data_IF_499880644928
#
_entry.id   IF_499880644928
#
_cell.length_a   1.000
_cell.length_b   1.000
_cell.length_c   1.000
_cell.angle_alpha   90.00
_cell.angle_beta   90.00
_cell.angle_gamma   90.00
#
_symmetry.space_group_name_H-M   'P 1'
#
loop_
_entity.id
_entity.type
_entity.pdbx_description
1 polymer ?
#
# COMPACT_ATOMS: atom_id res chain seq x y z
N UNK A 1 -4.36 7.12 -15.05
CA UNK A 1 -5.10 8.51 -15.22
C UNK A 1 -5.02 8.38 -13.70
N UNK A 2 -5.78 9.24 -13.10
CA UNK A 2 -5.67 9.44 -11.84
C UNK A 2 -7.08 8.64 -11.49
N UNK A 3 -7.91 7.88 -12.39
CA UNK A 3 -9.21 7.40 -12.50
C UNK A 3 -8.55 6.38 -12.37
N UNK A 4 -7.41 5.31 -12.83
CA UNK A 4 -7.22 4.19 -13.05
C UNK A 4 -6.14 3.77 -11.63
N UNK A 5 -5.56 4.83 -10.72
CA UNK A 5 -4.39 4.48 -10.01
C UNK A 5 -4.97 5.80 -8.54
N UNK A 6 -5.17 5.74 -7.69
CA UNK A 6 -5.99 5.68 -6.75
C UNK A 6 -4.99 6.63 -6.16
N UNK A 7 -3.35 6.32 -5.86
CA UNK A 7 -2.30 7.17 -5.45
C UNK A 7 -1.68 8.25 -6.70
N UNK A 8 -2.10 7.90 -7.39
CA UNK A 8 -2.07 9.01 -8.98
C UNK A 8 -2.77 9.64 -8.75
N UNK A 9 -4.23 9.48 -8.46
CA UNK A 9 -5.09 10.69 -8.35
C UNK A 9 -4.95 11.69 -7.28
N UNK A 10 -4.17 10.94 -5.77
CA UNK A 10 -4.11 12.01 -4.93
C UNK A 10 -2.92 12.71 -4.81
N UNK A 11 -1.81 12.55 -5.75
CA UNK A 11 -0.82 12.93 -6.12
C UNK A 11 -1.10 13.99 -7.24
N UNK A 12 -1.77 14.10 -8.47
CA UNK A 12 -2.41 14.77 -9.18
C UNK A 12 -3.32 16.21 -8.44
N UNK A 13 -4.44 15.55 -7.49
CA UNK A 13 -5.08 16.50 -6.76
C UNK A 13 -3.81 17.46 -5.84
N UNK A 14 -2.74 16.69 -5.25
CA UNK A 14 -2.17 17.54 -4.72
C UNK A 14 -0.36 18.01 -5.35
N UNK A 15 -0.84 18.43 -6.75
CA UNK A 15 0.67 19.08 -7.31
C UNK A 15 1.04 20.09 -6.87
N UNK A 16 0.28 20.81 -7.51
CA UNK A 16 0.46 22.31 -6.65
C UNK A 16 1.34 22.33 -5.52
N UNK A 17 0.88 21.36 -4.25
CA UNK A 17 1.81 21.41 -3.24
C UNK A 17 2.98 20.57 -3.11
N UNK A 18 2.80 20.06 -3.72
CA UNK A 18 4.16 19.12 -4.63
C UNK A 18 5.01 20.05 -4.98
N UNK A 19 4.73 20.72 -5.81
CA UNK A 19 5.70 21.56 -6.88
C UNK A 19 5.91 22.87 -5.84
N UNK A 20 4.86 23.40 -4.75
CA UNK A 20 5.94 23.94 -3.72
C UNK A 20 6.75 23.48 -2.52
N UNK A 21 6.16 22.53 -2.34
CA UNK A 21 6.86 21.77 -1.31
C UNK A 21 8.59 21.40 -2.38
N UNK A 22 8.26 21.39 -3.43
CA UNK A 22 9.65 20.59 -4.24
C UNK A 22 10.86 22.52 -4.60
N UNK A 23 10.28 22.97 -4.42
CA UNK A 23 10.73 24.84 -4.77
C UNK A 23 11.50 24.75 -3.13
N UNK A 24 10.69 24.42 -2.21
CA UNK A 24 11.21 24.43 -1.30
C UNK A 24 12.03 23.30 -0.43
N UNK A 25 12.50 22.34 -1.16
CA UNK A 25 12.86 21.07 -0.48
C UNK A 25 14.64 21.09 0.43
N UNK A 26 13.96 21.70 1.54
CA UNK A 26 15.21 22.33 2.42
C UNK A 26 15.28 21.28 3.74
N UNK A 27 16.48 20.93 4.03
CA UNK A 27 16.66 19.86 5.27
C UNK A 27 16.35 20.73 6.70
N UNK A 28 15.54 20.31 7.17
CA UNK A 28 14.91 20.64 8.07
C UNK A 28 15.79 20.29 9.35
N UNK A 29 16.15 20.61 10.26
CA UNK A 29 16.97 20.42 11.72
C UNK A 29 15.84 19.47 12.59
N UNK A 30 14.66 19.52 11.99
CA UNK A 30 13.99 17.78 12.62
C UNK A 30 14.47 16.47 12.08
N UNK A 31 15.01 15.96 13.59
CA UNK A 31 15.63 14.76 13.28
C UNK A 31 14.73 13.90 12.27
N UNK A 32 13.61 14.05 11.74
CA UNK A 32 12.89 13.40 10.82
C UNK A 32 13.08 13.25 9.33
N UNK A 33 14.17 14.92 9.01
CA UNK A 33 15.19 15.01 7.81
C UNK A 33 16.16 14.45 7.91
N UNK A 34 16.81 14.19 8.62
CA UNK A 34 18.27 14.08 8.68
C UNK A 34 18.57 12.74 8.27
N UNK A 35 17.78 11.55 8.58
CA UNK A 35 18.36 10.01 8.00
C UNK A 35 18.43 10.03 6.19
N UNK A 36 17.64 10.79 5.51
CA UNK A 36 17.75 10.37 4.40
C UNK A 36 17.17 11.52 3.40
N UNK A 37 17.70 12.85 3.37
CA UNK A 37 17.45 14.44 2.77
C UNK A 37 18.57 14.59 1.50
N UNK A 38 19.42 14.10 1.66
CA UNK A 38 20.77 13.74 0.49
C UNK A 38 20.48 13.17 -0.59
N UNK A 39 20.29 11.57 -0.26
CA UNK A 39 19.60 10.64 -1.36
C UNK A 39 18.44 10.74 -2.13
N UNK A 40 17.81 11.81 -0.88
CA UNK A 40 16.09 11.33 -1.37
C UNK A 40 16.03 13.25 -2.62
N UNK A 41 16.84 14.14 -2.72
CA UNK A 41 16.54 14.97 -3.17
C UNK A 41 17.01 14.94 -4.70
N UNK A 42 17.64 13.72 -5.09
CA UNK A 42 18.24 13.44 -6.31
C UNK A 42 17.03 12.83 -7.08
N UNK A 43 16.55 11.84 -6.11
CA UNK A 43 15.40 10.78 -6.41
C UNK A 43 14.10 11.90 -6.76
N UNK A 44 13.75 12.75 -5.98
CA UNK A 44 12.27 13.76 -6.13
C UNK A 44 13.29 14.97 -7.02
N UNK A 45 13.75 15.33 -7.74
CA UNK A 45 14.06 15.84 -8.78
C UNK A 45 13.05 15.05 -9.95
N UNK A 46 13.66 13.59 -10.06
CA UNK A 46 12.98 13.09 -11.38
C UNK A 46 11.88 12.57 -10.76
N UNK A 47 11.28 12.58 -9.95
CA UNK A 47 10.02 12.20 -9.25
C UNK A 47 8.86 13.22 -9.80
N UNK A 48 9.51 14.40 -9.95
CA UNK A 48 8.75 15.52 -10.33
C UNK A 48 8.37 15.55 -11.96
N UNK A 49 9.33 15.33 -12.27
CA UNK A 49 9.44 14.99 -14.01
C UNK A 49 8.80 13.77 -14.46
N UNK A 50 8.91 12.68 -13.22
CA UNK A 50 8.23 11.50 -13.85
C UNK A 50 6.60 11.89 -13.50
N UNK A 51 5.90 12.67 -12.76
CA UNK A 51 4.70 12.83 -12.49
C UNK A 51 3.80 13.82 -13.50
N UNK A 52 5.03 14.83 -13.50
CA UNK A 52 4.17 15.55 -14.89
C UNK A 52 4.21 14.85 -16.16
N UNK A 53 5.10 14.01 -16.52
CA UNK A 53 5.00 13.45 -17.68
C UNK A 53 4.06 12.45 -17.90
N UNK A 54 3.65 11.88 -16.76
CA UNK A 54 2.44 11.06 -16.55
C UNK A 54 0.96 11.64 -16.42
N UNK A 55 1.16 12.94 -16.15
CA UNK A 55 -0.12 13.31 -15.93
C UNK A 55 -0.47 14.12 -17.57
N UNK A 56 0.64 14.53 -18.04
CA UNK A 56 0.29 14.65 -20.06
C UNK A 56 0.08 14.01 -20.54
N UNK A 57 0.57 12.45 -20.03
CA UNK A 57 0.40 11.60 -20.76
C UNK A 57 -1.12 11.12 -21.08
N UNK A 58 -1.96 10.96 -19.45
CA UNK A 58 -3.40 10.52 -19.20
C UNK A 58 -4.49 11.43 -18.74
N UNK A 59 -4.33 12.62 -20.13
CA UNK A 59 -5.58 13.28 -19.33
C UNK A 59 -6.56 13.10 -20.20
N UNK A 60 -7.10 12.20 -21.00
CA UNK A 60 -8.14 11.77 -20.94
C UNK A 60 -8.41 10.18 -20.88
N UNK A 61 -8.08 9.52 -20.29
CA UNK A 61 -8.14 8.30 -19.66
C UNK A 61 -9.11 8.28 -18.54
N UNK A 62 -10.70 8.50 -18.93
CA UNK A 62 -11.69 8.13 -18.57
C UNK A 62 -11.81 7.11 -16.63
N UNK A 63 -12.36 7.57 -16.04
CA UNK A 63 -11.84 6.60 -14.98
C UNK A 63 -13.74 6.72 -14.12
N UNK A 64 -13.78 5.80 -13.56
CA UNK A 64 -15.16 5.60 -13.18
C UNK A 64 -15.59 6.43 -11.68
N UNK A 65 -14.22 6.80 -11.51
CA UNK A 65 -14.34 7.55 -9.97
C UNK A 65 -13.54 9.09 -9.68
N UNK A 66 -13.73 9.89 -9.99
CA UNK A 66 -13.25 11.31 -10.45
C UNK A 66 -12.68 11.71 -8.56
N UNK A 67 -13.66 11.21 -7.55
CA UNK A 67 -12.92 11.75 -6.37
C UNK A 67 -13.14 10.28 -5.26
N UNK A 68 -12.60 10.53 -4.06
CA UNK A 68 -12.50 9.14 -3.16
C UNK A 68 -14.11 9.26 -2.64
N UNK A 69 -15.00 8.43 -2.50
CA UNK A 69 -15.87 8.06 -1.88
C UNK A 69 -16.04 8.07 -0.59
N UNK A 70 -16.78 8.29 0.64
CA UNK A 70 -16.68 8.37 2.11
C UNK A 70 -16.54 6.86 2.74
N UNK A 71 -16.57 5.70 1.98
CA UNK A 71 -16.17 4.29 2.38
C UNK A 71 -14.95 4.13 1.91
N UNK A 72 -13.70 5.20 1.00
CA UNK A 72 -12.63 4.94 0.77
C UNK A 72 -12.08 5.74 1.56
N UNK A 73 -10.39 5.08 1.48
CA UNK A 73 -9.49 5.44 3.10
C UNK A 73 -8.10 5.24 2.65
N UNK A 74 -7.47 6.71 2.83
CA UNK A 74 -6.26 6.29 2.13
C UNK A 74 -5.75 6.91 4.13
N UNK A 75 -4.04 7.31 3.53
CA UNK A 75 -3.61 7.73 4.70
C UNK A 75 -3.86 9.51 5.39
N UNK A 76 -4.53 9.98 4.57
CA UNK A 76 -4.99 11.60 4.97
C UNK A 76 -5.19 11.83 6.56
N UNK A 77 -5.79 10.43 6.62
CA UNK A 77 -6.46 10.39 8.47
C UNK A 77 -5.33 10.13 9.58
N UNK A 78 -4.08 9.83 9.02
CA UNK A 78 -3.05 9.15 10.08
C UNK A 78 -2.51 10.95 10.58
N UNK A 79 -1.68 10.97 11.69
CA UNK A 79 -1.12 11.65 12.11
C UNK A 79 -0.01 12.18 11.65
N UNK A 80 0.69 14.05 11.78
CA UNK A 80 2.14 13.81 11.35
C UNK A 80 3.06 12.47 11.72
N UNK A 81 3.75 12.04 10.82
CA UNK A 81 5.48 11.59 11.21
C UNK A 81 4.51 10.05 11.11
N UNK A 82 3.25 9.69 10.96
CA UNK A 82 3.07 8.56 10.87
C UNK A 82 2.69 7.63 9.74
N UNK A 83 3.11 6.44 10.10
CA UNK A 83 3.05 5.64 8.53
C UNK A 83 2.66 4.49 8.71
N UNK A 84 1.71 3.94 7.92
CA UNK A 84 1.49 2.14 7.61
C UNK A 84 2.01 1.72 6.62
N UNK A 85 2.79 0.04 7.03
CA UNK A 85 3.33 -0.56 6.17
C UNK A 85 1.77 -1.13 5.80
N UNK A 86 1.81 -1.48 4.30
CA UNK A 86 0.84 -2.64 3.39
C UNK A 86 1.86 -3.24 2.52
N UNK A 87 1.09 -4.34 2.46
CA UNK A 87 1.43 -5.12 1.29
C UNK A 87 0.52 -5.58 0.12
N UNK A 88 0.54 -5.65 -0.81
CA UNK A 88 -0.30 -6.19 -2.08
C UNK A 88 0.03 -7.88 -2.74
N UNK A 89 -0.74 -8.44 -2.79
CA UNK A 89 -0.66 -9.49 -4.24
C UNK A 89 -0.29 -10.98 -3.38
N UNK A 90 -0.27 -11.28 -1.67
CA UNK A 90 0.25 -12.18 -1.67
C UNK A 90 -1.03 -13.13 -0.79
N UNK A 91 -0.78 -14.24 -0.47
CA UNK A 91 0.26 -14.41 0.04
C UNK A 91 1.64 -15.34 -0.96
N UNK A 92 2.78 -15.31 -0.80
CA UNK A 92 3.69 -15.89 -1.82
C UNK A 92 3.65 -17.56 -1.42
N UNK A 93 4.67 -18.38 -2.40
CA UNK A 93 4.48 -20.23 -1.60
C UNK A 93 5.22 -19.93 -0.36
N UNK A 94 4.82 -21.09 0.10
CA UNK A 94 6.08 -21.24 1.25
C UNK A 94 7.18 -21.19 1.30
N UNK A 95 7.66 -20.58 2.26
CA UNK A 95 9.22 -20.52 2.24
C UNK A 95 9.43 -19.24 1.59
N UNK A 96 8.75 -18.49 1.12
CA UNK A 96 9.24 -16.93 0.46
C UNK A 96 8.81 -16.49 0.80
N UNK A 97 8.62 -14.98 0.07
CA UNK A 97 8.84 -13.51 0.60
C UNK A 97 7.85 -13.04 1.72
N UNK A 98 6.20 -13.48 1.91
CA UNK A 98 5.30 -12.86 2.47
C UNK A 98 6.03 -13.78 4.51
N UNK A 99 6.71 -14.81 4.08
CA UNK A 99 6.85 -15.15 5.42
C UNK A 99 8.41 -14.29 5.67
N UNK A 100 9.42 -13.97 5.06
CA UNK A 100 10.24 -13.43 5.45
C UNK A 100 10.06 -11.82 5.63
N UNK A 101 9.14 -11.34 5.35
CA UNK A 101 8.84 -9.96 5.40
C UNK A 101 7.89 -9.95 6.73
N UNK A 102 6.79 -10.71 7.12
CA UNK A 102 5.79 -10.81 8.54
C UNK A 102 7.23 -11.43 9.72
N UNK A 103 8.34 -12.40 9.32
CA UNK A 103 9.11 -12.46 10.67
C UNK A 103 10.35 -11.54 10.79
N UNK A 104 10.27 -10.17 10.10
CA UNK A 104 11.16 -9.38 9.91
C UNK A 104 10.34 -8.16 11.05
N UNK A 105 9.00 -8.08 10.06
CA UNK A 105 8.34 -7.14 11.41
C UNK A 105 7.88 -7.53 12.73
N UNK A 106 7.89 -8.87 12.42
CA UNK A 106 7.81 -9.09 14.08
C UNK A 106 9.21 -9.02 14.93
N UNK A 107 10.15 -9.22 14.17
CA UNK A 107 11.31 -9.26 14.91
C UNK A 107 11.92 -7.60 14.97
N UNK A 108 11.10 -6.54 14.10
CA UNK A 108 11.02 -4.96 14.22
C UNK A 108 10.19 -4.72 15.69
N UNK A 109 9.54 -5.45 16.01
CA UNK A 109 8.34 -5.24 16.83
C UNK A 109 7.13 -4.65 15.69
N UNK A 110 6.74 -4.42 14.76
CA UNK A 110 6.07 -4.31 13.68
C UNK A 110 5.23 -4.51 13.24
N UNK A 111 4.11 -4.19 12.79
CA UNK A 111 3.01 -4.51 12.18
C UNK A 111 2.52 -4.58 11.02
N UNK A 112 2.12 -4.88 10.14
CA UNK A 112 1.42 -4.43 8.63
C UNK A 112 -0.07 -5.11 8.34
N UNK A 113 -0.37 -4.44 7.37
CA UNK A 113 -1.64 -5.17 6.61
C UNK A 113 -1.38 -5.64 5.41
N UNK A 114 -1.45 -6.69 5.28
CA UNK A 114 -1.56 -7.53 4.42
C UNK A 114 -2.74 -7.50 3.50
N UNK A 115 -3.02 -7.36 2.17
CA UNK A 115 -3.77 -7.29 1.43
C UNK A 115 -3.72 -8.68 0.45
N UNK A 116 -4.53 -9.80 0.55
CA UNK A 116 -4.50 -10.90 0.22
C UNK A 116 -5.41 -11.11 -0.69
N UNK A 117 -4.83 -11.62 -2.16
CA UNK A 117 -5.41 -12.59 -2.91
C UNK A 117 -6.05 -13.71 -2.32
N UNK A 118 -7.41 -13.85 -2.76
CA UNK A 118 -8.32 -15.26 -1.86
C UNK A 118 -7.56 -16.41 -2.90
N UNK A 119 -7.49 -16.26 -3.98
CA UNK A 119 -7.06 -17.39 -5.02
C UNK A 119 -5.59 -17.54 -4.19
N UNK A 120 -4.70 -16.89 -3.95
CA UNK A 120 -3.28 -17.61 -3.51
C UNK A 120 -3.25 -17.59 -1.98
N UNK A 121 -4.02 -17.02 -1.14
CA UNK A 121 -4.73 -17.81 0.11
C UNK A 121 -5.22 -19.02 0.13
N UNK A 122 -6.23 -19.50 -1.02
CA UNK A 122 -6.56 -20.69 -0.60
C UNK A 122 -5.43 -21.81 -1.60
N UNK A 123 -4.43 -21.53 -2.44
CA UNK A 123 -3.66 -22.92 -2.90
C UNK A 123 -2.09 -22.66 -1.22
N UNK A 124 -2.40 -21.22 -0.96
CA UNK A 124 -1.29 -21.65 0.26
C UNK A 124 -1.76 -22.99 1.49
N UNK A 125 -3.03 -22.54 1.61
CA UNK A 125 -3.67 -23.65 2.86
C UNK A 125 -4.21 -24.81 2.08
N UNK A 126 -3.97 -25.06 0.75
CA UNK A 126 -4.13 -26.38 0.03
C UNK A 126 -2.72 -26.79 0.03
N UNK A 127 -1.39 -26.24 0.17
CA UNK A 127 0.17 -26.88 -0.56
C UNK A 127 0.27 -26.78 1.25
N UNK A 128 0.05 -26.22 1.88
CA UNK A 128 0.40 -26.07 3.54
C UNK A 128 -0.71 -26.69 4.61
N UNK A 129 -1.29 -25.60 5.69
CA UNK A 129 -2.59 -25.92 6.24
C UNK A 129 -3.04 -24.65 6.71
N UNK A 130 -4.10 -24.98 7.71
CA UNK A 130 -4.90 -23.65 8.21
C UNK A 130 -3.55 -23.35 9.21
N UNK A 131 -3.42 -23.55 9.95
CA UNK A 131 -2.07 -23.67 11.33
C UNK A 131 -1.36 -22.89 10.29
N UNK A 132 -0.59 -23.51 9.50
CA UNK A 132 0.78 -22.78 8.67
C UNK A 132 0.24 -21.45 8.53
N UNK A 133 -0.98 -21.22 7.76
CA UNK A 133 -1.24 -19.74 7.26
C UNK A 133 -1.54 -18.96 8.81
N UNK A 134 -2.17 -19.63 9.61
CA UNK A 134 -2.37 -18.63 11.13
C UNK A 134 -0.95 -18.28 11.70
N UNK A 135 -0.13 -19.31 11.95
CA UNK A 135 1.29 -19.05 12.52
C UNK A 135 2.07 -17.62 11.18
N UNK A 136 2.02 -17.66 9.90
CA UNK A 136 2.59 -16.74 8.88
C UNK A 136 2.25 -15.58 9.23
N UNK A 137 0.74 -15.02 9.55
CA UNK A 137 -0.06 -13.82 9.76
C UNK A 137 0.09 -13.51 11.39
N UNK A 138 0.64 -14.04 11.79
CA UNK A 138 0.46 -14.10 13.31
C UNK A 138 1.49 -12.49 13.73
N UNK A 139 0.65 -11.79 14.77
CA UNK A 139 0.46 -10.25 14.90
C UNK A 139 0.50 -9.19 13.38
N UNK A 140 -0.31 -9.80 12.67
CA UNK A 140 -0.33 -9.23 11.37
C UNK A 140 -1.50 -8.81 11.41
N UNK A 141 -2.18 -7.88 10.00
CA UNK A 141 -3.27 -6.79 9.89
C UNK A 141 -3.57 -8.17 8.59
N UNK A 142 -5.03 -8.62 8.16
CA UNK A 142 -4.92 -9.19 6.71
C UNK A 142 -6.00 -8.17 6.33
N UNK A 143 -6.19 -8.00 5.45
CA UNK A 143 -7.31 -7.47 3.96
C UNK A 143 -7.37 -7.77 3.10
N UNK A 144 -8.16 -7.82 2.01
CA UNK A 144 -8.57 -8.69 1.07
C UNK A 144 -8.32 -8.01 -0.22
N UNK A 145 -7.99 -8.51 -1.30
CA UNK A 145 -7.54 -7.70 -2.83
C UNK A 145 -8.15 -8.19 -3.75
N UNK A 146 -9.56 -8.73 -3.33
CA UNK A 146 -10.14 -9.45 -4.39
C UNK A 146 -9.79 -11.21 -4.57
N UNK A 147 -10.32 -11.74 -5.43
CA UNK A 147 -10.43 -13.51 -5.36
C UNK A 147 -8.88 -13.50 -6.40
N UNK A 148 -8.23 -12.37 -7.38
CA UNK A 148 -7.77 -12.55 -8.38
C UNK A 148 -7.50 -11.10 -8.39
N UNK A 149 -6.24 -10.76 -9.34
CA UNK A 149 -5.19 -9.75 -9.35
C UNK A 149 -5.65 -8.90 -10.82
N UNK A 150 -6.72 -8.75 -10.77
CA UNK A 150 -7.56 -7.73 -12.10
C UNK A 150 -8.46 -6.71 -11.97
N UNK A 151 -8.57 -6.28 -12.40
CA UNK A 151 -9.56 -4.75 -12.47
C UNK A 151 -10.78 -4.98 -12.11
N UNK A 152 -11.28 -4.34 -10.40
CA UNK A 152 -12.85 -4.74 -10.35
C UNK A 152 -13.55 -4.08 -11.28
N UNK A 153 -13.34 -2.27 -11.69
CA UNK A 153 -13.72 -1.73 -12.19
C UNK A 153 -14.91 -2.35 -13.43
N UNK A 154 -14.25 -3.43 -14.49
CA UNK A 154 -14.95 -4.12 -15.28
C UNK A 154 -15.27 -5.06 -15.69
N UNK A 155 -14.71 -6.40 -14.30
CA UNK A 155 -15.04 -7.33 -13.71
C UNK A 155 -16.74 -7.43 -13.80
N UNK A 156 -17.46 -8.51 -14.39
CA UNK A 156 -18.21 -8.98 -13.78
C UNK A 156 -18.54 -9.37 -12.83
N UNK A 157 -18.18 -10.40 -12.30
CA UNK A 157 -17.72 -10.77 -10.82
C UNK A 157 -16.99 -10.24 -9.84
N UNK A 158 -16.83 -8.74 -10.06
CA UNK A 158 -16.35 -7.87 -9.02
C UNK A 158 -16.72 -7.94 -7.35
N UNK A 159 -18.26 -8.12 -7.53
CA UNK A 159 -18.80 -8.17 -6.26
C UNK A 159 -18.49 -9.53 -5.37
N UNK A 160 -18.55 -10.45 -6.81
CA UNK A 160 -18.58 -12.40 -5.85
C UNK A 160 -16.56 -12.58 -5.44
N UNK A 161 -16.18 -11.62 -5.85
CA UNK A 161 -14.51 -11.53 -5.84
C UNK A 161 -14.21 -11.01 -4.66
N UNK A 162 -14.93 -9.71 -4.23
CA UNK A 162 -14.67 -9.17 -3.14
C UNK A 162 -15.76 -10.44 -1.24
N UNK A 163 -16.53 -10.56 -2.05
CA UNK A 163 -17.61 -11.23 -1.18
C UNK A 163 -16.83 -12.34 -0.87
N UNK A 164 -15.80 -13.39 -1.69
CA UNK A 164 -15.89 -14.64 -1.21
C UNK A 164 -14.16 -14.41 -1.15
N UNK A 165 -13.49 -13.57 -0.81
CA UNK A 165 -12.46 -13.47 -0.30
C UNK A 165 -12.39 -13.24 1.40
N UNK A 166 -13.49 -11.73 1.19
CA UNK A 166 -14.12 -11.85 2.72
C UNK A 166 -14.19 -12.93 3.43
N UNK A 167 -14.66 -13.43 3.10
CA UNK A 167 -15.64 -14.76 3.89
C UNK A 167 -14.38 -15.69 4.38
N UNK A 168 -13.28 -16.03 3.14
CA UNK A 168 -12.49 -17.11 3.17
C UNK A 168 -10.89 -16.21 4.40
N UNK A 169 -11.23 -14.88 4.40
CA UNK A 169 -10.40 -14.40 5.00
C UNK A 169 -10.75 -14.32 6.71
N UNK A 170 -11.82 -14.20 7.33
CA UNK A 170 -12.85 -13.75 7.78
C UNK A 170 -12.67 -15.27 8.64
N UNK A 171 -13.00 -16.55 7.75
CA UNK A 171 -12.89 -17.57 8.58
C UNK A 171 -11.55 -18.34 8.75
N UNK A 172 -10.79 -18.06 7.96
CA UNK A 172 -9.24 -18.73 8.16
C UNK A 172 -8.85 -17.85 9.06
N UNK A 173 -8.32 -16.67 9.46
CA UNK A 173 -7.68 -16.10 10.12
C UNK A 173 -8.43 -14.60 10.21
N UNK A 174 -9.92 -14.95 11.73
CA UNK A 174 -10.25 -14.23 12.64
C UNK A 174 -9.66 -12.98 13.12
N UNK A 175 -8.63 -13.58 13.82
CA UNK A 175 -7.83 -12.53 14.78
C UNK A 175 -6.94 -11.89 14.07
N UNK A 176 -7.07 -12.13 12.67
CA UNK A 176 -6.27 -11.13 11.37
C UNK A 176 -7.17 -10.02 11.31
N UNK A 177 -8.31 -10.83 10.70
CA UNK A 177 -8.86 -9.97 9.59
C UNK A 177 -8.90 -8.39 9.95
N UNK A 178 -9.14 -7.78 9.22
CA UNK A 178 -9.80 -6.40 9.12
C UNK A 178 -10.54 -6.27 8.00
N UNK A 179 -11.85 -5.40 7.90
CA UNK A 179 -12.56 -5.41 6.88
C UNK A 179 -12.57 -4.28 5.85
N UNK A 180 -11.44 -4.34 4.89
CA UNK A 180 -10.36 -3.82 4.17
C UNK A 180 -10.55 -4.34 2.63
N UNK A 181 -11.03 -3.71 1.57
CA UNK A 181 -10.65 -4.35 0.18
C UNK A 181 -10.00 -2.95 0.00
N UNK A 182 -8.76 -3.72 -0.80
CA UNK A 182 -7.70 -2.72 -1.95
C UNK A 182 -8.20 -3.44 -3.18
N UNK A 183 -8.44 -2.21 -3.89
CA UNK A 183 -8.48 -3.12 -5.45
C UNK A 183 -7.14 -2.85 -6.09
N UNK A 184 -7.47 -4.11 -6.78
CA UNK A 184 -6.14 -4.18 -8.13
C UNK A 184 -5.81 -2.85 -8.61
N UNK A 185 -4.60 -2.51 -8.79
CA UNK A 185 -4.47 -0.89 -9.67
C UNK A 185 -4.91 0.34 -9.25
N UNK A 186 -5.79 -0.20 -8.03
CA UNK A 186 -6.71 1.01 -7.49
C UNK A 186 -7.48 1.20 -8.42
N UNK A 187 -8.22 0.60 -9.54
CA UNK A 187 -9.38 0.26 -10.18
C UNK A 187 -10.80 0.04 -9.29
N UNK A 188 -11.61 0.14 -9.19
CA UNK A 188 -13.03 0.53 -8.66
C UNK A 188 -13.53 1.08 -9.54
N UNK A 189 -15.65 0.56 -9.21
CA UNK A 189 -16.60 1.17 -9.75
C UNK A 189 -16.51 2.79 -8.92
N UNK A 190 -17.27 3.69 -9.75
CA UNK A 190 -17.73 5.14 -9.43
C UNK A 190 -19.10 4.32 -8.43
N UNK A 191 -20.00 3.57 -8.77
CA UNK A 191 -20.99 3.30 -8.09
C UNK A 191 -20.93 2.00 -7.41
N UNK A 192 -19.91 1.95 -6.47
CA UNK A 192 -19.70 0.73 -5.58
C UNK A 192 -19.90 1.12 -4.63
N UNK A 193 -20.20 2.49 -3.54
CA UNK A 193 -20.37 2.72 -2.01
C UNK A 193 -21.29 2.01 -1.81
N UNK A 194 -22.36 1.48 -2.21
CA UNK A 194 -23.65 1.06 -1.53
C UNK A 194 -23.27 -0.51 -1.51
N UNK A 195 -22.23 -1.26 -2.62
CA UNK A 195 -22.15 -2.43 -2.08
C UNK A 195 -20.98 -2.53 -0.75
N UNK A 196 -19.89 -2.04 -0.53
CA UNK A 196 -19.28 -2.19 0.55
C UNK A 196 -19.64 -1.35 1.69
N UNK A 197 -20.73 -0.47 1.83
CA UNK A 197 -21.14 -0.23 2.95
C UNK A 197 -22.35 -1.71 3.26
N UNK A 198 -22.77 -2.11 2.86
CA UNK A 198 -23.45 -3.08 2.99
C UNK A 198 -23.32 -4.22 3.23
N UNK A 199 -21.79 -4.72 3.00
CA UNK A 199 -20.50 -5.91 2.96
C UNK A 199 -20.01 -5.55 4.63
N UNK A 200 -20.05 -3.92 4.97
CA UNK A 200 -19.06 -3.59 5.95
C UNK A 200 -17.82 -3.49 5.56
N UNK A 201 -17.25 -2.99 4.22
CA UNK A 201 -16.29 -3.15 4.05
C UNK A 201 -16.19 -1.46 3.58
N UNK A 202 -14.64 -1.54 3.87
CA UNK A 202 -13.70 0.36 3.68
C UNK A 202 -13.14 -0.27 1.98
N UNK A 203 -12.76 1.51 1.31
CA UNK A 203 -11.92 0.18 0.45
C UNK A 203 -10.52 1.37 0.96
N UNK A 204 -9.57 0.47 0.90
CA UNK A 204 -7.82 0.78 1.51
C UNK A 204 -7.08 0.96 -0.08
N UNK A 205 -6.70 2.78 0.15
CA UNK A 205 -6.28 2.90 -0.86
C UNK A 205 -4.83 3.39 -0.46
N UNK A 206 -3.65 3.81 -1.02
CA UNK A 206 -2.52 4.35 -0.68
C UNK A 206 -2.32 5.81 -1.05
N UNK A 207 -1.43 6.44 -0.54
CA UNK A 207 -0.21 7.23 -0.36
C UNK A 207 0.68 7.54 -1.28
N UNK A 208 1.76 6.22 -0.91
CA UNK A 208 3.21 6.02 -1.32
C UNK A 208 3.33 4.45 -1.87
N UNK A 209 3.00 4.75 -3.35
CA UNK A 209 3.84 3.65 -3.64
C UNK A 209 5.19 3.08 -4.26
N UNK A 210 5.52 1.94 -3.65
CA UNK A 210 7.54 2.14 -3.84
C UNK A 210 7.65 1.82 -5.07
N UNK A 211 6.48 0.86 -6.19
CA UNK A 211 7.04 1.01 -7.18
C UNK A 211 8.10 -0.87 -7.43
N UNK A 212 7.38 -1.48 -6.36
CA UNK A 212 8.58 -2.62 -6.66
C UNK A 212 8.27 -3.91 -7.35
N UNK A 213 6.84 -3.44 -8.33
CA UNK A 213 6.84 -4.60 -9.19
C UNK A 213 7.77 -4.53 -9.91
N UNK A 214 7.05 -6.19 -11.31
CA UNK A 214 8.62 -6.51 -11.81
C UNK A 214 8.80 -4.98 -13.44
N UNK A 215 9.48 -5.10 -13.69
CA UNK A 215 10.42 -4.01 -14.76
C UNK A 215 9.76 -2.55 -14.54
N UNK A 216 9.78 -2.20 -13.10
CA UNK A 216 10.07 -0.99 -12.42
C UNK A 216 10.98 -0.46 -11.79
N UNK A 217 11.10 -0.10 -10.96
CA UNK A 217 12.38 -0.04 -9.86
C UNK A 217 13.12 -0.84 -9.43
N UNK A 218 14.61 -0.48 -9.34
CA UNK A 218 14.90 -1.60 -8.70
C UNK A 218 14.86 -1.22 -6.92
N UNK A 219 15.44 -2.42 -6.19
CA UNK A 219 14.89 -2.23 -4.69
C UNK A 219 15.21 -1.37 -3.76
N UNK A 220 16.68 -0.39 -4.29
CA UNK A 220 17.70 0.27 -4.11
C UNK A 220 16.89 1.96 -3.92
N UNK A 221 15.91 1.96 -5.78
CA UNK A 221 15.60 3.03 -5.99
C UNK A 221 14.26 2.96 -5.59
N UNK A 222 13.34 2.00 -5.23
CA UNK A 222 11.95 1.69 -5.01
C UNK A 222 12.54 2.17 -3.25
N UNK A 223 13.29 1.94 -2.11
CA UNK A 223 13.63 2.47 -0.99
C UNK A 223 13.65 3.99 -0.94
N UNK A 224 14.23 4.81 -2.36
CA UNK A 224 15.15 6.07 -2.03
C UNK A 224 13.18 6.97 -2.56
N UNK A 225 12.46 6.00 -3.05
CA UNK A 225 11.61 6.96 -3.79
C UNK A 225 10.46 7.13 -2.14
N UNK A 226 10.07 5.32 -1.66
CA UNK A 226 9.27 5.43 -0.40
C UNK A 226 10.12 6.55 0.63
N UNK A 227 11.01 6.57 1.00
CA UNK A 227 11.99 7.86 1.57
C UNK A 227 11.71 9.42 1.07
N UNK A 228 11.96 9.27 0.05
CA UNK A 228 10.96 10.75 -0.64
C UNK A 228 10.29 10.66 -0.67
N UNK A 229 9.03 10.53 -0.82
CA UNK A 229 7.97 10.68 -0.35
C UNK A 229 7.16 10.61 0.99
N UNK A 230 8.07 9.68 1.78
CA UNK A 230 7.49 9.85 3.11
C UNK A 230 7.96 11.53 3.52
N UNK A 231 9.24 12.41 3.25
CA UNK A 231 9.68 13.13 3.51
C UNK A 231 8.47 14.72 3.32
N UNK A 232 8.32 14.38 1.12
CA UNK A 232 7.32 15.09 0.95
C UNK A 232 5.94 15.25 1.65
N UNK A 233 5.06 13.77 1.94
CA UNK A 233 3.96 13.71 2.55
C UNK A 233 3.45 13.88 3.87
N UNK A 234 4.99 13.27 4.95
CA UNK A 234 5.28 13.27 5.99
C UNK A 234 3.88 12.27 6.80
N UNK A 235 3.01 11.70 6.21
CA UNK A 235 2.53 10.68 6.53
C UNK A 235 1.86 10.02 5.23
N UNK A 236 1.57 8.70 5.49
CA UNK A 236 0.98 8.35 4.97
C UNK A 236 0.90 6.48 5.04
N UNK A 237 -0.30 5.71 3.91
CA UNK A 237 -0.16 4.18 3.45
C UNK A 237 0.99 4.12 2.62
N UNK A 238 2.15 3.01 2.82
CA UNK A 238 2.93 2.63 2.18
C UNK A 238 2.59 1.69 1.50
N UNK A 239 2.71 1.28 -0.05
CA UNK A 239 2.32 0.13 -0.58
C UNK A 239 3.39 -0.79 -1.22
N UNK A 240 3.76 -1.71 -0.94
CA UNK A 240 4.88 -2.77 -1.18
C UNK A 240 3.72 -4.07 -1.45
N UNK A 241 4.58 -5.30 -2.17
CA UNK A 241 4.10 -6.23 -2.99
C UNK A 241 4.93 -7.51 -2.18
N UNK A 242 4.26 -8.49 -1.30
CA UNK A 242 5.18 -9.17 -0.94
C UNK A 242 5.39 -10.59 -1.44
N UNK A 243 5.30 -10.40 -2.56
CA UNK A 243 5.37 -11.34 -3.55
C UNK A 243 6.85 -11.02 -4.27
N UNK A 244 6.90 -10.06 -3.92
CA UNK A 244 8.44 -9.28 -4.82
C UNK A 244 10.23 -9.22 -3.70
N UNK A 245 11.12 -9.75 -4.20
CA UNK A 245 12.05 -10.00 -4.11
C UNK A 245 12.59 -8.35 -3.64
N UNK A 246 12.24 -7.49 -4.33
CA UNK A 246 12.33 -6.11 -3.78
C UNK A 246 11.96 -5.44 -3.11
N UNK A 247 10.70 -6.30 -2.25
CA UNK A 247 10.22 -5.25 -0.88
C UNK A 247 11.00 -5.69 -0.20
N UNK A 248 11.33 -7.19 0.12
CA UNK A 248 12.56 -8.19 0.90
C UNK A 248 13.49 -6.82 1.02
N UNK A 249 14.32 -6.53 0.13
CA UNK A 249 15.36 -5.62 -0.21
C UNK A 249 15.57 -4.45 0.19
N UNK A 250 14.22 -3.76 0.01
CA UNK A 250 13.87 -2.33 -0.22
C UNK A 250 13.62 -2.12 1.48
N UNK A 251 12.60 -2.80 2.55
CA UNK A 251 12.29 -2.52 3.33
C UNK A 251 13.65 -2.37 4.70
N UNK A 252 14.26 -3.22 4.57
CA UNK A 252 15.18 -2.78 5.95
C UNK A 252 15.98 -1.94 4.99
N UNK A 253 16.24 -1.05 4.29
CA UNK A 253 16.66 0.05 3.69
C UNK A 253 16.00 1.35 4.03
N UNK A 254 14.73 0.68 3.96
CA UNK A 254 13.47 2.18 4.51
C UNK A 254 13.39 2.46 6.03
N UNK A 255 13.61 0.94 6.88
CA UNK A 255 13.71 1.31 7.97
C UNK A 255 15.43 1.64 8.94
N UNK A 256 16.22 1.21 8.38
CA UNK A 256 17.42 1.62 8.82
C UNK A 256 17.54 3.03 9.08
N UNK A 257 17.30 3.65 7.59
CA UNK A 257 17.34 5.33 6.99
C UNK A 257 16.00 6.00 8.28
N UNK A 258 14.90 5.51 8.62
CA UNK A 258 14.44 6.10 9.54
C UNK A 258 13.93 5.48 10.91
N UNK A 259 15.10 4.72 11.49
CA UNK A 259 15.48 4.34 12.56
C UNK A 259 15.31 5.04 13.61
N UNK A 260 16.29 6.75 13.74
CA UNK A 260 15.84 7.67 14.17
C UNK A 260 15.51 8.94 14.53
N UNK A 261 14.77 8.63 13.01
CA UNK A 261 14.20 9.89 12.52
C UNK A 261 13.20 10.53 13.71
N UNK A 262 12.19 9.93 14.53
CA UNK A 262 11.34 10.51 15.15
C UNK A 262 9.89 10.01 14.65
N UNK A 263 10.06 9.50 13.39
CA UNK A 263 8.81 9.13 12.53
C UNK A 263 8.34 7.74 13.52
N UNK A 264 6.67 7.61 13.44
CA UNK A 264 6.09 6.02 13.93
C UNK A 264 5.34 5.44 12.74
N UNK A 265 5.39 4.06 13.36
CA UNK A 265 4.68 3.10 12.75
C UNK A 265 3.34 3.08 12.93
N UNK A 266 2.32 3.05 11.99
CA UNK A 266 1.02 2.71 12.87
C UNK A 266 0.95 1.58 12.92
N UNK A 267 0.19 1.17 13.82
CA UNK A 267 -0.44 -0.20 14.54
C UNK A 267 -1.99 -0.46 13.48
N UNK A 268 -1.41 -1.46 12.87
CA UNK A 268 -2.44 -1.82 11.68
C UNK A 268 -4.01 -2.13 12.26
N UNK A 269 -3.93 -2.70 13.37
CA UNK A 269 -5.42 -2.47 13.97
C UNK A 269 -5.87 -1.67 14.32
N UNK A 270 -5.16 -0.04 14.51
CA UNK A 270 -5.87 0.93 14.81
C UNK A 270 -6.10 1.70 13.81
N UNK A 271 -5.59 1.51 12.19
CA UNK A 271 -5.50 2.06 10.73
C UNK A 271 -7.31 2.14 10.56
N UNK A 272 -7.89 2.92 9.75
CA UNK A 272 -8.95 3.12 9.05
C UNK A 272 -10.10 2.99 9.79
N UNK A 273 -10.11 3.18 11.55
CA UNK A 273 -11.19 3.39 12.29
C UNK A 273 -12.14 4.34 12.72
#
# INVERSE_FOLDING_TARGET
SCEEDASFCFLVDNMDDLREQAGKFEVSEDSFYIGWAAPSRHFHERYLDELLRKAALFPQISSEVARFGDHERNGDELNDRMFLLTFDGGPAAVGGNTEWLADYLRKQKMNATFFALGSALQTRVERSSAADVQALYQGQCVGIQGWQYRSHSHWVDWQDSVTRSASLVQNLLPENYVPLFRPPYGQRRADSQGFFQAQGLQVALWDIDSQDDPGKLKAEESAQRVLTLMLLWRKGVIVFHDTQDKARAALPMVLQSTAQSGLGWQDCREAFR
#
